data_IF_345139904750
#
_entry.id   IF_345139904750
#
_cell.length_a   1.000
_cell.length_b   1.000
_cell.length_c   1.000
_cell.angle_alpha   90.00
_cell.angle_beta   90.00
_cell.angle_gamma   90.00
#
_symmetry.space_group_name_H-M   'P 1'
#
loop_
_entity.id
_entity.type
_entity.pdbx_description
1 polymer ?
#
# COMPACT_ATOMS: atom_id res chain seq x y z
N UNK A 1 1.19 16.51 -24.75
CA UNK A 1 -0.56 16.53 -25.47
C UNK A 1 0.06 18.13 -25.60
N UNK A 2 -0.84 18.77 -26.28
CA UNK A 2 -0.66 20.09 -27.10
C UNK A 2 -2.12 20.51 -26.10
N UNK A 3 -1.99 21.95 -25.83
CA UNK A 3 -3.04 22.63 -24.69
C UNK A 3 -4.21 23.44 -25.32
N UNK A 4 -5.16 22.96 -24.97
CA UNK A 4 -6.47 23.35 -25.55
C UNK A 4 -7.33 24.36 -24.77
N UNK A 5 -7.57 25.52 -25.76
CA UNK A 5 -7.40 26.72 -24.89
C UNK A 5 -9.14 27.35 -25.66
N UNK A 6 -9.57 28.42 -25.31
CA UNK A 6 -11.08 29.15 -25.58
C UNK A 6 -10.92 29.14 -27.37
N UNK A 7 -11.54 29.35 -27.77
CA UNK A 7 -11.71 28.94 -29.67
C UNK A 7 -11.29 27.97 -30.10
N UNK A 8 -10.48 26.86 -29.61
CA UNK A 8 -10.41 25.65 -29.84
C UNK A 8 -11.73 24.90 -30.62
N UNK A 9 -11.73 24.23 -31.73
CA UNK A 9 -12.64 23.62 -32.14
C UNK A 9 -12.15 22.08 -32.79
N UNK A 10 -13.13 21.07 -32.57
CA UNK A 10 -13.23 19.75 -32.88
C UNK A 10 -13.19 18.44 -31.74
N UNK A 11 -12.75 16.95 -32.60
CA UNK A 11 -12.96 16.32 -31.28
C UNK A 11 -12.22 16.21 -29.72
N UNK A 12 -11.16 16.87 -29.86
CA UNK A 12 -10.64 16.75 -28.51
C UNK A 12 -11.00 17.96 -27.82
N UNK A 13 -12.26 18.80 -28.53
CA UNK A 13 -12.94 19.64 -27.72
C UNK A 13 -14.41 19.29 -26.87
N UNK A 14 -14.68 18.41 -28.35
CA UNK A 14 -16.16 17.47 -27.90
C UNK A 14 -15.78 16.20 -26.85
N UNK A 15 -14.55 15.52 -26.75
CA UNK A 15 -14.34 14.66 -25.48
C UNK A 15 -14.12 15.80 -24.33
N UNK A 16 -13.35 16.70 -24.25
CA UNK A 16 -13.40 17.73 -22.84
C UNK A 16 -14.90 18.18 -22.67
N UNK A 17 -15.57 18.41 -23.59
CA UNK A 17 -16.93 18.51 -23.09
C UNK A 17 -17.76 17.64 -22.36
N UNK A 18 -17.47 16.77 -23.08
CA UNK A 18 -18.65 15.41 -22.87
C UNK A 18 -18.22 14.84 -21.07
N UNK A 19 -17.10 15.15 -21.22
CA UNK A 19 -16.42 14.54 -19.53
C UNK A 19 -16.56 15.66 -18.77
N UNK A 20 -16.33 17.18 -18.66
CA UNK A 20 -16.78 18.05 -17.93
C UNK A 20 -18.45 17.90 -17.89
N UNK A 21 -19.08 17.38 -19.17
CA UNK A 21 -20.80 17.01 -18.72
C UNK A 21 -20.65 15.92 -17.88
N UNK A 22 -20.02 14.73 -17.79
CA UNK A 22 -20.45 14.05 -17.14
C UNK A 22 -19.93 14.17 -15.44
N UNK A 23 -19.01 15.14 -15.56
CA UNK A 23 -18.81 15.60 -13.59
C UNK A 23 -19.78 16.06 -13.43
N UNK A 24 -20.36 16.72 -14.22
CA UNK A 24 -21.94 18.14 -13.77
C UNK A 24 -21.60 19.22 -13.85
N UNK A 25 -20.47 19.52 -14.50
CA UNK A 25 -20.51 20.77 -14.94
C UNK A 25 -21.15 21.42 -16.24
N UNK A 26 -22.01 22.29 -15.89
CA UNK A 26 -22.84 22.74 -17.31
C UNK A 26 -21.65 23.47 -17.84
N UNK A 27 -22.39 23.20 -19.39
CA UNK A 27 -21.91 23.77 -20.79
C UNK A 27 -22.89 24.26 -21.22
N UNK A 28 -22.92 25.20 -22.28
CA UNK A 28 -24.20 25.67 -23.00
C UNK A 28 -24.04 24.49 -24.70
N UNK A 29 -25.07 24.24 -24.66
CA UNK A 29 -25.44 23.25 -25.75
C UNK A 29 -25.08 23.64 -27.03
N UNK A 30 -25.10 25.00 -27.38
CA UNK A 30 -24.55 25.72 -28.51
C UNK A 30 -23.34 25.23 -28.65
N UNK A 31 -22.39 25.46 -27.59
CA UNK A 31 -21.12 25.11 -27.61
C UNK A 31 -20.88 23.74 -27.96
N UNK A 32 -21.33 22.47 -27.15
CA UNK A 32 -21.52 21.26 -27.40
C UNK A 32 -22.17 20.54 -28.63
N UNK A 33 -23.17 21.29 -29.66
CA UNK A 33 -23.74 21.00 -30.87
C UNK A 33 -21.93 21.50 -31.94
N UNK A 34 -21.64 22.66 -31.80
CA UNK A 34 -20.63 23.06 -32.50
C UNK A 34 -19.06 22.67 -32.28
N UNK A 35 -19.17 22.01 -31.14
CA UNK A 35 -17.82 21.21 -30.68
C UNK A 35 -16.97 22.58 -30.79
N UNK A 36 -16.97 23.33 -30.49
CA UNK A 36 -16.26 24.64 -30.03
C UNK A 36 -16.07 24.76 -28.35
N UNK A 37 -14.78 25.30 -28.37
CA UNK A 37 -14.27 25.73 -26.90
C UNK A 37 -14.84 27.19 -26.46
N UNK A 38 -15.81 27.29 -26.47
CA UNK A 38 -16.57 28.66 -26.17
C UNK A 38 -16.18 29.34 -24.32
N UNK A 39 -16.88 30.42 -24.29
CA UNK A 39 -17.04 30.60 -22.67
C UNK A 39 -17.42 30.07 -21.60
N UNK A 40 -18.40 28.75 -22.02
CA UNK A 40 -19.23 28.33 -21.03
C UNK A 40 -18.42 27.08 -20.57
N UNK A 41 -17.26 26.58 -22.04
CA UNK A 41 -16.34 25.60 -21.74
C UNK A 41 -15.46 25.99 -20.68
N UNK A 42 -14.82 27.01 -21.30
CA UNK A 42 -13.80 28.35 -20.79
C UNK A 42 -13.93 27.92 -18.41
N UNK A 43 -15.11 28.41 -18.30
CA UNK A 43 -15.83 28.69 -16.76
C UNK A 43 -16.03 27.26 -16.51
N UNK A 44 -16.55 26.52 -17.35
CA UNK A 44 -16.11 24.80 -16.84
C UNK A 44 -14.97 24.59 -16.41
N UNK A 45 -13.89 24.62 -17.14
CA UNK A 45 -12.63 24.36 -16.76
C UNK A 45 -12.00 25.03 -15.69
N UNK A 46 -12.68 26.39 -15.70
CA UNK A 46 -12.00 26.51 -14.43
C UNK A 46 -12.40 26.29 -13.02
N UNK A 47 -14.10 25.95 -13.31
CA UNK A 47 -14.51 25.31 -11.94
C UNK A 47 -14.24 23.94 -11.71
N UNK A 48 -13.69 23.34 -13.02
CA UNK A 48 -13.11 22.17 -12.34
C UNK A 48 -11.67 22.01 -11.58
N UNK A 49 -10.83 23.05 -12.64
CA UNK A 49 -9.58 23.32 -12.15
C UNK A 49 -9.67 24.16 -10.70
N UNK A 50 -10.07 24.65 -9.99
CA UNK A 50 -10.99 25.13 -8.82
C UNK A 50 -11.09 23.94 -7.87
N UNK A 51 -12.42 23.12 -8.18
CA UNK A 51 -12.77 22.02 -7.54
C UNK A 51 -11.68 21.19 -7.29
N UNK A 52 -11.02 20.84 -8.02
CA UNK A 52 -9.58 19.66 -8.04
C UNK A 52 -7.97 20.26 -7.81
N UNK A 53 -7.72 21.66 -6.78
CA UNK A 53 -6.96 22.19 -6.48
C UNK A 53 -5.62 22.38 -7.61
N UNK A 54 -5.77 22.20 -8.98
CA UNK A 54 -5.36 23.08 -9.87
C UNK A 54 -5.29 24.39 -9.92
N UNK A 55 -4.03 25.31 -10.50
CA UNK A 55 -4.02 26.19 -10.64
C UNK A 55 -4.64 27.02 -11.37
N UNK A 56 -5.35 27.80 -11.09
CA UNK A 56 -6.49 28.76 -11.95
C UNK A 56 -6.15 29.41 -13.19
N UNK A 57 -7.23 28.88 -14.13
CA UNK A 57 -7.26 28.72 -15.58
C UNK A 57 -8.34 28.09 -16.26
N UNK A 58 -8.24 28.49 -17.41
CA UNK A 58 -9.42 27.98 -18.43
C UNK A 58 -8.93 27.25 -19.34
N UNK A 59 -7.28 26.91 -19.29
CA UNK A 59 -6.70 26.04 -20.50
C UNK A 59 -6.70 24.48 -20.10
N UNK A 60 -7.50 23.99 -20.47
CA UNK A 60 -6.33 22.36 -20.59
C UNK A 60 -5.68 21.89 -21.25
N UNK A 61 -4.34 21.76 -19.90
CA UNK A 61 -3.05 21.58 -20.31
C UNK A 61 -3.04 19.77 -19.99
N UNK A 62 -1.66 19.14 -19.70
CA UNK A 62 -1.61 17.83 -19.62
C UNK A 62 -2.42 17.54 -18.23
N UNK A 63 -1.66 18.51 -17.21
CA UNK A 63 -2.16 17.80 -15.81
C UNK A 63 -3.85 18.20 -16.08
N UNK A 64 -4.38 19.04 -15.77
CA UNK A 64 -6.01 19.16 -16.05
C UNK A 64 -6.69 18.04 -17.00
N UNK A 65 -5.84 17.30 -18.28
CA UNK A 65 -6.42 16.03 -18.72
C UNK A 65 -6.31 15.38 -18.18
N UNK A 66 -5.33 15.24 -17.27
CA UNK A 66 -4.86 13.91 -16.96
C UNK A 66 -5.80 13.91 -15.46
N UNK A 67 -5.88 15.16 -14.98
CA UNK A 67 -7.42 15.05 -13.58
C UNK A 67 -8.75 15.06 -13.96
N UNK A 68 -8.96 15.48 -15.50
CA UNK A 68 -10.31 14.78 -15.90
C UNK A 68 -10.76 13.76 -16.33
N UNK A 69 -9.56 12.84 -16.97
CA UNK A 69 -9.60 11.62 -17.62
C UNK A 69 -9.35 10.60 -16.11
N UNK A 70 -9.08 10.91 -15.22
CA UNK A 70 -8.78 10.95 -13.79
C UNK A 70 -10.49 10.30 -12.85
N UNK A 71 -10.97 11.49 -12.63
CA UNK A 71 -12.04 11.64 -11.98
C UNK A 71 -13.13 10.78 -13.26
N UNK A 72 -13.24 10.55 -14.35
CA UNK A 72 -14.43 10.41 -14.88
C UNK A 72 -14.38 8.63 -14.96
N UNK A 73 -13.12 7.63 -14.49
CA UNK A 73 -12.94 6.75 -14.13
C UNK A 73 -13.89 6.30 -12.79
N UNK A 74 -14.65 5.30 -12.94
CA UNK A 74 -15.44 4.75 -11.95
C UNK A 74 -15.02 2.99 -11.74
N UNK A 75 -15.60 2.82 -10.27
CA UNK A 75 -14.88 1.49 -10.21
C UNK A 75 -15.58 0.29 -10.74
N UNK A 76 -14.68 -0.44 -11.71
CA UNK A 76 -15.72 -1.47 -12.28
C UNK A 76 -15.41 -1.17 -13.89
N UNK A 77 -14.89 0.16 -14.37
CA UNK A 77 -14.32 0.36 -15.60
C UNK A 77 -13.54 -0.54 -16.52
N UNK A 78 -12.51 -0.83 -15.42
CA UNK A 78 -11.17 -1.53 -15.72
C UNK A 78 -10.77 -2.52 -14.98
N UNK A 79 -10.16 -3.76 -15.39
CA UNK A 79 -9.27 -4.53 -14.43
C UNK A 79 -8.02 -3.43 -13.91
N UNK A 80 -8.06 -3.80 -12.39
CA UNK A 80 -7.02 -2.95 -11.78
C UNK A 80 -5.74 -3.99 -11.00
N UNK A 81 -4.99 -3.67 -11.21
CA UNK A 81 -3.68 -4.65 -10.91
C UNK A 81 -1.96 -3.75 -10.57
N UNK A 82 -1.64 -4.12 -9.88
CA UNK A 82 -0.18 -3.37 -9.92
C UNK A 82 0.60 -3.93 -11.13
N UNK A 83 1.19 -2.35 -11.68
CA UNK A 83 2.01 -2.55 -12.94
C UNK A 83 2.59 -0.84 -12.67
N UNK A 84 3.59 -0.81 -13.63
CA UNK A 84 3.98 0.42 -13.83
C UNK A 84 4.21 1.59 -15.26
N UNK A 85 3.20 2.38 -15.57
CA UNK A 85 2.97 3.04 -14.84
C UNK A 85 1.82 2.53 -13.74
N UNK A 86 1.98 2.99 -12.52
CA UNK A 86 0.67 2.34 -11.70
C UNK A 86 -0.89 3.32 -11.88
N UNK A 87 -1.99 2.31 -12.04
CA UNK A 87 -2.64 3.12 -12.52
C UNK A 87 -3.34 3.98 -11.73
N UNK A 88 -4.06 5.13 -11.80
CA UNK A 88 -4.47 6.17 -10.90
C UNK A 88 -5.65 6.83 -11.42
N UNK A 89 -6.87 6.99 -10.57
CA UNK A 89 -8.05 7.82 -10.99
C UNK A 89 -8.84 7.52 -9.81
N UNK A 90 -10.52 8.04 -9.48
CA UNK A 90 -11.40 7.67 -9.03
C UNK A 90 -11.85 6.43 -8.27
N UNK A 91 -11.40 6.05 -9.85
CA UNK A 91 -12.24 4.36 -9.80
C UNK A 91 -11.04 3.78 -8.60
N UNK A 92 -9.81 3.88 -8.40
CA UNK A 92 -8.64 3.44 -7.78
C UNK A 92 -8.87 3.74 -6.45
N UNK A 93 -9.39 5.45 -6.23
CA UNK A 93 -9.49 6.05 -4.80
C UNK A 93 -11.11 5.52 -4.22
N UNK A 94 -12.09 5.17 -5.48
CA UNK A 94 -13.36 4.04 -4.78
C UNK A 94 -12.60 2.70 -4.10
N UNK A 95 -11.62 2.55 -4.89
CA UNK A 95 -11.36 0.83 -4.31
C UNK A 95 -10.66 1.16 -2.93
N UNK A 96 -9.95 2.00 -2.62
CA UNK A 96 -9.49 2.01 -1.49
C UNK A 96 -10.33 2.12 -0.51
N UNK A 97 -11.19 3.34 -0.60
CA UNK A 97 -11.84 3.87 0.25
C UNK A 97 -12.78 2.66 1.12
N UNK A 98 -13.09 1.74 -0.02
CA UNK A 98 -14.26 0.60 -0.13
C UNK A 98 -13.47 -0.77 0.56
N UNK A 99 -12.07 -0.82 0.32
CA UNK A 99 -11.09 -1.62 1.51
C UNK A 99 -11.37 -1.37 2.71
N UNK A 100 -10.52 -0.45 2.69
CA UNK A 100 -10.26 0.25 3.67
C UNK A 100 -11.24 0.54 5.01
N UNK A 101 -12.86 0.87 4.70
CA UNK A 101 -14.07 0.54 5.45
C UNK A 101 -14.23 -1.04 5.57
N UNK A 102 -13.91 -1.89 5.04
CA UNK A 102 -14.12 -3.33 4.90
C UNK A 102 -12.88 -3.96 5.77
N UNK A 103 -12.12 -2.90 6.34
CA UNK A 103 -11.06 -3.47 6.77
C UNK A 103 -9.27 -4.01 6.34
N UNK A 104 -9.49 -3.95 5.04
CA UNK A 104 -8.47 -4.33 4.31
C UNK A 104 -7.32 -3.28 3.70
N UNK A 105 -6.18 -2.80 4.93
CA UNK A 105 -5.68 -1.49 4.52
C UNK A 105 -4.87 -1.53 3.23
N UNK A 106 -5.29 -0.37 2.55
CA UNK A 106 -4.50 0.19 1.67
C UNK A 106 -3.54 1.19 1.89
N UNK A 107 -3.46 1.99 2.89
CA UNK A 107 -2.84 2.73 3.33
C UNK A 107 -3.64 4.09 2.83
N UNK A 108 -3.28 5.26 2.70
CA UNK A 108 -4.14 6.57 2.37
C UNK A 108 -4.98 6.37 1.22
N UNK A 109 -5.98 7.45 1.25
CA UNK A 109 -6.71 6.91 -0.11
C UNK A 109 -6.22 8.17 -1.24
N UNK A 110 -4.61 7.42 -1.89
CA UNK A 110 -4.64 8.66 -2.67
C UNK A 110 -4.69 8.18 -4.33
N UNK A 111 -5.63 7.37 -4.58
CA UNK A 111 -5.94 6.96 -5.76
C UNK A 111 -4.89 6.64 -6.53
N UNK A 112 -4.02 5.64 -6.52
CA UNK A 112 -2.89 5.18 -7.15
C UNK A 112 -2.85 3.44 -6.47
N UNK A 113 -2.83 2.87 -7.69
CA UNK A 113 -2.92 1.24 -7.24
C UNK A 113 -1.29 0.66 -7.04
N UNK A 114 -0.63 1.10 -5.75
CA UNK A 114 0.36 0.49 -5.70
C UNK A 114 0.59 -0.44 -4.80
N UNK A 115 1.38 -1.23 -4.34
CA UNK A 115 2.17 -2.46 -3.70
C UNK A 115 0.92 -2.92 -2.49
N UNK A 116 0.40 -1.09 -1.40
CA UNK A 116 -0.28 -1.72 -0.53
C UNK A 116 -2.13 -2.00 -0.93
N UNK A 117 -2.51 -1.31 -2.28
CA UNK A 117 -3.28 -1.36 -2.75
C UNK A 117 -3.70 -2.95 -3.58
N UNK A 118 -2.65 -3.66 -3.80
CA UNK A 118 -2.53 -5.12 -4.21
C UNK A 118 -2.88 -5.64 -3.35
N UNK A 119 -1.91 -5.76 -1.86
CA UNK A 119 -1.82 -6.51 -0.69
C UNK A 119 -3.28 -6.47 -0.08
N UNK A 120 -4.16 -5.28 -0.14
CA UNK A 120 -5.51 -5.23 0.28
C UNK A 120 -6.66 -5.68 -0.06
N UNK A 121 -5.79 -6.03 -1.83
CA UNK A 121 -6.79 -7.17 -3.01
C UNK A 121 -6.73 -8.30 -2.48
N UNK A 122 -5.37 -8.71 -2.24
CA UNK A 122 -5.19 -9.89 -2.32
C UNK A 122 -5.90 -10.80 -0.81
N UNK A 123 -5.57 -9.78 0.33
CA UNK A 123 -6.30 -10.38 1.22
C UNK A 123 -7.79 -10.40 1.41
N UNK A 124 -8.61 -9.19 1.14
CA UNK A 124 -9.71 -9.34 0.90
C UNK A 124 -10.47 -10.73 -0.38
N UNK A 125 -9.51 -10.86 -1.78
CA UNK A 125 -10.09 -12.01 -2.47
C UNK A 125 -9.79 -13.32 -1.61
N UNK A 126 -8.64 -13.35 -0.38
CA UNK A 126 -8.81 -14.55 0.61
C UNK A 126 -9.60 -14.77 1.21
N UNK A 127 -9.94 -13.56 1.73
CA UNK A 127 -11.32 -13.96 2.84
C UNK A 127 -12.69 -14.18 2.00
N UNK A 128 -12.47 -13.89 0.96
CA UNK A 128 -13.61 -14.11 -0.01
C UNK A 128 -13.47 -16.04 -0.62
N UNK A 129 -12.43 -16.83 -0.25
CA UNK A 129 -12.31 -17.61 -1.09
C UNK A 129 -11.65 -17.77 -2.00
N UNK A 130 -11.65 -16.77 -3.11
CA UNK A 130 -11.04 -16.66 -3.92
C UNK A 130 -9.54 -17.14 -4.20
N UNK A 131 -9.20 -16.85 -5.35
CA UNK A 131 -7.36 -16.78 -5.61
C UNK A 131 -7.28 -15.62 -5.14
N UNK A 132 -6.34 -15.11 -4.87
CA UNK A 132 -5.44 -13.90 -4.25
C UNK A 132 -4.01 -13.61 -5.37
N UNK A 133 -4.61 -13.28 -6.24
CA UNK A 133 -3.54 -12.79 -7.24
C UNK A 133 -3.68 -11.26 -7.63
N UNK A 134 -4.72 -10.74 -6.49
CA UNK A 134 -4.24 -9.17 -6.41
C UNK A 134 -4.81 -8.53 -7.56
N UNK A 135 -5.44 -8.89 -8.38
CA UNK A 135 -5.99 -8.08 -9.52
C UNK A 135 -7.50 -8.04 -9.33
N UNK A 136 -7.43 -6.77 -9.34
CA UNK A 136 -9.25 -6.29 -8.69
C UNK A 136 -10.20 -6.40 -10.49
N UNK A 137 -10.99 -7.53 -10.41
CA UNK A 137 -11.89 -7.82 -11.89
C UNK A 137 -13.00 -7.82 -10.95
N UNK A 138 -14.07 -8.04 -12.29
CA UNK A 138 -15.54 -7.49 -11.91
C UNK A 138 -15.81 -8.46 -10.56
N UNK A 139 -15.31 -9.99 -10.65
CA UNK A 139 -15.41 -10.95 -9.35
C UNK A 139 -15.40 -9.93 -7.97
N UNK A 140 -14.33 -9.35 -8.03
CA UNK A 140 -13.86 -8.44 -7.09
C UNK A 140 -14.40 -7.44 -6.32
N UNK A 141 -14.97 -6.30 -7.87
CA UNK A 141 -16.01 -5.38 -7.39
C UNK A 141 -17.57 -5.54 -6.99
N UNK A 142 -17.47 -6.64 -7.66
CA UNK A 142 -19.27 -7.26 -7.33
C UNK A 142 -18.90 -7.94 -5.89
N UNK A 143 -17.83 -8.81 -5.68
CA UNK A 143 -17.65 -8.68 -4.20
C UNK A 143 -17.79 -7.71 -2.99
N UNK A 144 -16.99 -6.78 -3.16
CA UNK A 144 -17.00 -5.25 -2.76
C UNK A 144 -18.50 -4.70 -2.49
N UNK A 145 -19.28 -4.58 -4.19
CA UNK A 145 -20.34 -4.41 -4.03
C UNK A 145 -21.45 -4.75 -3.06
N UNK A 146 -21.49 -6.33 -3.21
CA UNK A 146 -22.26 -6.87 -2.23
C UNK A 146 -22.21 -6.23 -0.76
N UNK A 147 -21.20 -5.99 -0.10
CA UNK A 147 -20.77 -5.87 1.07
C UNK A 147 -21.38 -4.13 1.29
N UNK A 148 -22.35 -3.73 0.15
CA UNK A 148 -22.15 -2.05 0.03
C UNK A 148 -22.97 -1.53 1.70
N UNK A 149 -23.71 -2.52 2.36
CA UNK A 149 -24.63 -2.11 3.38
C UNK A 149 -23.59 -2.07 4.66
N UNK A 150 -22.16 -2.47 4.39
CA UNK A 150 -21.15 -2.49 5.36
C UNK A 150 -20.20 -1.07 5.30
N UNK A 151 -19.94 -0.44 4.02
CA UNK A 151 -19.16 0.55 3.61
C UNK A 151 -19.74 1.89 3.46
N UNK A 152 -21.21 1.68 2.64
CA UNK A 152 -21.64 3.27 2.11
C UNK A 152 -22.30 3.83 3.52
N UNK A 153 -21.51 4.81 3.30
CA UNK A 153 -21.89 6.54 4.78
C UNK A 153 -20.78 6.17 5.55
N UNK A 154 -19.71 5.56 5.82
CA UNK A 154 -18.70 5.41 6.40
C UNK A 154 -17.59 6.05 6.19
N UNK A 155 -17.23 6.86 6.85
CA UNK A 155 -16.09 7.54 6.64
C UNK A 155 -14.38 6.30 6.54
N UNK A 156 -14.16 6.29 5.12
CA UNK A 156 -12.84 6.11 4.66
C UNK A 156 -11.53 5.78 5.81
N UNK A 157 -12.01 6.10 6.80
CA UNK A 157 -11.23 6.00 8.22
C UNK A 157 -10.92 4.83 8.79
N UNK A 158 -11.22 3.87 8.24
CA UNK A 158 -11.01 2.37 8.79
C UNK A 158 -9.86 2.14 9.32
N UNK A 159 -9.14 1.34 9.85
CA UNK A 159 -8.35 1.12 10.57
C UNK A 159 -7.15 1.29 9.73
N UNK A 160 -6.23 2.26 9.46
CA UNK A 160 -5.24 2.18 8.93
C UNK A 160 -4.54 1.65 10.00
N UNK A 161 -3.13 0.60 9.64
CA UNK A 161 -2.21 0.33 10.37
C UNK A 161 -1.45 1.90 10.69
N UNK A 162 -2.38 2.27 11.31
CA UNK A 162 -1.54 2.96 12.62
C UNK A 162 -1.33 1.88 13.46
N UNK A 163 -0.12 0.88 12.64
CA UNK A 163 1.00 0.84 13.27
C UNK A 163 1.83 2.00 13.30
N UNK A 164 2.47 2.29 14.15
CA UNK A 164 2.57 3.82 14.38
C UNK A 164 3.69 4.60 13.70
N UNK A 165 3.91 4.65 12.45
CA UNK A 165 4.53 4.79 11.20
C UNK A 165 4.00 5.25 10.45
N UNK A 166 4.26 6.87 9.88
CA UNK A 166 3.92 7.37 8.51
C UNK A 166 5.59 6.93 7.51
N UNK A 167 4.94 6.64 5.94
CA UNK A 167 5.99 6.06 5.15
C UNK A 167 7.25 6.65 5.51
N UNK A 168 7.32 8.05 5.51
CA UNK A 168 8.72 8.71 5.58
C UNK A 168 9.50 8.22 6.82
N UNK A 169 9.21 7.82 7.90
CA UNK A 169 9.76 7.52 8.99
C UNK A 169 9.75 6.01 8.54
N UNK A 170 9.49 4.78 7.93
CA UNK A 170 9.37 3.48 7.81
C UNK A 170 10.59 3.22 7.08
N UNK A 171 10.86 4.59 6.02
CA UNK A 171 12.15 4.76 5.09
C UNK A 171 13.16 4.83 5.70
N UNK A 172 13.09 5.91 6.76
CA UNK A 172 14.24 6.30 7.33
C UNK A 172 15.01 4.89 8.58
N UNK A 173 14.11 3.89 8.81
CA UNK A 173 14.08 3.04 9.73
C UNK A 173 14.55 2.14 9.01
N UNK A 174 13.93 1.95 7.54
CA UNK A 174 14.81 0.52 6.88
C UNK A 174 15.96 1.12 6.32
N UNK A 175 16.01 2.33 6.00
CA UNK A 175 17.71 3.01 5.75
C UNK A 175 18.62 3.35 6.83
N UNK A 176 18.29 2.79 8.08
CA UNK A 176 19.26 3.36 8.86
C UNK A 176 19.34 2.69 10.56
N UNK A 177 18.37 1.75 9.98
CA UNK A 177 18.48 0.77 11.95
C UNK A 177 19.76 -0.30 11.43
N UNK A 178 20.43 -0.19 10.29
CA UNK A 178 21.03 -1.43 10.07
C UNK A 178 20.25 -3.08 11.12
N UNK A 179 19.67 -3.61 10.05
CA UNK A 179 19.11 -4.59 10.79
C UNK A 179 19.05 -5.82 9.86
N UNK A 180 19.77 -6.67 10.33
CA UNK A 180 19.81 -8.36 9.59
C UNK A 180 19.12 -9.20 9.87
N UNK A 181 18.44 -10.23 8.96
CA UNK A 181 17.44 -10.98 9.24
C UNK A 181 17.83 -12.46 8.90
N UNK A 182 18.02 -13.40 9.67
CA UNK A 182 18.52 -14.81 8.99
C UNK A 182 17.15 -15.86 9.69
N UNK A 183 16.71 -16.93 9.28
CA UNK A 183 16.36 -18.27 9.09
C UNK A 183 16.53 -19.29 9.67
N UNK A 184 16.17 -20.34 10.78
CA UNK A 184 16.28 -21.22 11.00
C UNK A 184 15.87 -22.65 9.80
N UNK A 185 14.78 -22.63 9.86
CA UNK A 185 13.95 -23.68 8.73
C UNK A 185 13.58 -22.91 7.39
N UNK A 186 13.28 -24.03 6.89
CA UNK A 186 12.67 -24.05 5.12
C UNK A 186 11.85 -22.80 5.02
N UNK A 187 11.03 -22.72 6.25
CA UNK A 187 9.38 -22.23 6.18
C UNK A 187 9.58 -20.43 6.33
N UNK A 188 10.47 -20.51 7.40
CA UNK A 188 11.05 -19.42 7.87
C UNK A 188 12.02 -18.59 7.08
N UNK A 189 13.07 -19.07 6.38
CA UNK A 189 13.73 -18.57 5.06
C UNK A 189 12.91 -18.22 4.31
N UNK A 190 11.80 -18.74 3.57
CA UNK A 190 11.04 -17.97 2.87
C UNK A 190 10.11 -16.82 3.04
N UNK A 191 10.34 -16.85 4.45
CA UNK A 191 9.34 -15.48 4.75
C UNK A 191 10.49 -14.39 5.02
N UNK A 192 11.50 -14.49 5.55
CA UNK A 192 12.61 -13.66 5.69
C UNK A 192 12.98 -13.06 4.23
N UNK A 193 13.47 -13.88 3.42
CA UNK A 193 13.65 -13.70 1.66
C UNK A 193 12.25 -12.78 1.50
N UNK A 194 11.50 -12.71 1.95
CA UNK A 194 9.95 -11.80 1.37
C UNK A 194 10.53 -10.55 2.16
N UNK A 195 10.43 -10.61 3.31
CA UNK A 195 10.95 -9.49 3.97
C UNK A 195 11.72 -8.16 3.68
N UNK A 196 12.97 -9.18 3.39
CA UNK A 196 13.87 -8.74 2.28
C UNK A 196 13.22 -7.92 0.83
N UNK A 197 13.08 -8.64 0.16
CA UNK A 197 12.82 -7.87 -0.99
C UNK A 197 11.71 -6.94 -1.15
N UNK A 198 10.51 -7.32 0.25
CA UNK A 198 9.29 -6.01 0.41
C UNK A 198 10.49 -4.36 0.94
N UNK A 199 11.33 -4.60 2.02
CA UNK A 199 11.84 -3.81 2.38
C UNK A 199 12.86 -2.83 1.14
N UNK A 200 13.77 -3.69 0.49
CA UNK A 200 14.51 -3.45 -0.85
C UNK A 200 13.53 -3.06 -2.17
N UNK A 201 12.31 -3.26 -2.05
CA UNK A 201 11.47 -2.66 -2.99
C UNK A 201 10.67 -1.08 -2.41
N UNK A 202 10.83 -1.18 -1.29
CA UNK A 202 10.20 0.41 -0.41
C UNK A 202 11.01 1.30 -0.73
N UNK A 203 12.36 1.15 -0.42
CA UNK A 203 13.30 2.28 -0.54
C UNK A 203 14.96 1.90 -1.25
N UNK A 204 15.45 2.94 -2.04
CA UNK A 204 16.59 2.68 -2.95
C UNK A 204 17.81 2.25 -2.23
N UNK A 205 18.03 2.74 -0.84
CA UNK A 205 18.91 2.91 -0.40
C UNK A 205 18.64 1.81 0.79
N UNK A 206 18.08 0.99 1.07
CA UNK A 206 17.78 -0.09 2.43
C UNK A 206 19.02 -1.05 2.87
N UNK A 207 19.08 -0.26 4.28
CA UNK A 207 20.02 -1.51 4.68
C UNK A 207 19.98 -2.61 4.98
N UNK A 208 19.06 -3.27 5.08
CA UNK A 208 18.07 -4.41 5.61
C UNK A 208 19.05 -6.02 5.21
N UNK A 209 19.81 -6.51 6.08
CA UNK A 209 20.38 -7.75 5.22
C UNK A 209 19.80 -8.90 5.39
N UNK A 210 20.07 -10.04 4.44
CA UNK A 210 19.49 -10.91 4.84
C UNK A 210 20.52 -11.79 4.63
N UNK A 211 20.66 -12.57 5.79
CA UNK A 211 21.87 -13.11 6.07
C UNK A 211 22.01 -15.40 6.47
N UNK A 212 22.41 -15.93 6.15
CA UNK A 212 22.65 -17.75 6.15
C UNK A 212 22.59 -17.83 7.49
N UNK A 213 23.08 -16.82 8.40
CA UNK A 213 22.80 -17.95 9.71
C UNK A 213 23.57 -16.35 10.98
N UNK A 214 23.19 -16.54 11.88
CA UNK A 214 23.91 -15.53 12.99
C UNK A 214 25.20 -14.80 12.56
N UNK A 215 26.39 -16.06 12.51
CA UNK A 215 27.29 -15.43 12.35
C UNK A 215 27.71 -14.59 10.77
N UNK A 216 26.64 -14.24 10.15
CA UNK A 216 26.88 -14.09 8.74
C UNK A 216 26.41 -12.41 8.81
N UNK A 217 26.02 -11.99 9.96
CA UNK A 217 25.61 -10.40 10.15
C UNK A 217 26.94 -9.60 10.00
N UNK A 218 26.93 -8.52 9.38
CA UNK A 218 27.64 -7.44 9.44
C UNK A 218 28.36 -6.51 10.48
N UNK A 219 29.23 -6.37 10.67
CA UNK A 219 29.70 -5.81 11.91
C UNK A 219 28.76 -5.04 12.49
N UNK A 220 28.47 -3.97 11.19
CA UNK A 220 27.73 -2.57 10.86
C UNK A 220 26.32 -3.20 11.45
N UNK A 221 25.81 -4.27 11.73
CA UNK A 221 24.36 -4.84 12.26
C UNK A 221 24.50 -4.30 13.38
N UNK A 222 23.15 -3.75 13.98
CA UNK A 222 22.49 -3.41 15.45
C UNK A 222 21.71 -4.64 16.01
N UNK A 223 20.80 -4.79 15.27
CA UNK A 223 20.03 -5.87 15.41
C UNK A 223 19.71 -6.63 14.20
N UNK A 224 19.99 -8.50 15.23
CA UNK A 224 19.75 -9.74 14.33
C UNK A 224 18.30 -10.09 14.69
N UNK A 225 17.92 -10.15 13.70
CA UNK A 225 16.31 -11.48 13.88
C UNK A 225 16.50 -12.57 13.37
N UNK A 226 16.28 -13.53 14.16
CA UNK A 226 16.12 -14.97 14.02
C UNK A 226 14.54 -15.41 13.58
N UNK A 227 14.39 -15.74 12.58
CA UNK A 227 12.89 -16.16 12.58
C UNK A 227 12.92 -17.77 12.54
N UNK A 228 12.05 -18.55 13.50
CA UNK A 228 11.55 -19.51 13.38
C UNK A 228 10.95 -20.27 13.42
N UNK A 229 9.86 -21.72 12.87
CA UNK A 229 8.89 -22.10 12.79
C UNK A 229 8.91 -22.72 14.45
N UNK A 230 9.90 -23.37 14.71
CA UNK A 230 10.01 -24.80 15.85
C UNK A 230 9.77 -23.56 17.50
N UNK A 231 9.92 -23.99 18.54
CA UNK A 231 9.93 -23.30 19.97
C UNK A 231 11.44 -23.38 20.28
N UNK A 232 11.05 -22.31 20.96
CA UNK A 232 12.76 -22.01 21.24
C UNK A 232 13.59 -23.39 21.73
N UNK A 233 14.69 -23.38 21.74
CA UNK A 233 14.98 -24.71 22.27
C UNK A 233 15.45 -24.98 23.64
N UNK A 234 15.45 -26.16 24.95
CA UNK A 234 15.83 -25.63 26.41
C UNK A 234 17.16 -25.51 26.71
N UNK A 235 17.85 -25.46 25.50
CA UNK A 235 19.26 -25.47 25.85
C UNK A 235 20.25 -23.92 25.14
N UNK A 236 18.97 -22.89 24.90
CA UNK A 236 19.77 -21.96 24.28
C UNK A 236 20.34 -21.03 25.49
N UNK A 237 21.69 -20.31 25.44
CA UNK A 237 22.06 -19.41 26.12
C UNK A 237 21.03 -18.55 26.25
N UNK A 238 21.14 -18.29 27.70
CA UNK A 238 20.76 -17.08 28.66
C UNK A 238 21.68 -15.99 28.20
N UNK A 239 20.30 -15.06 26.88
CA UNK A 239 20.69 -13.83 26.75
C UNK A 239 19.46 -13.63 25.00
N UNK A 240 19.73 -14.74 24.03
CA UNK A 240 18.90 -13.89 23.06
C UNK A 240 17.32 -14.17 23.67
N UNK A 241 16.47 -12.80 23.53
CA UNK A 241 14.90 -12.36 23.59
C UNK A 241 14.12 -13.57 22.70
N UNK A 242 13.41 -13.70 23.22
CA UNK A 242 12.42 -14.66 22.22
C UNK A 242 10.98 -13.84 22.24
N UNK A 243 10.49 -14.24 21.50
CA UNK A 243 8.91 -13.63 21.18
C UNK A 243 8.21 -15.00 19.92
N UNK A 244 6.51 -14.72 20.21
CA UNK A 244 6.10 -15.79 19.35
C UNK A 244 5.06 -14.74 18.44
N UNK A 245 4.93 -14.72 17.15
CA UNK A 245 3.98 -14.05 16.89
C UNK A 245 2.48 -14.32 17.12
N UNK A 246 1.90 -13.97 17.72
CA UNK A 246 0.38 -14.02 18.35
C UNK A 246 -0.03 -13.00 18.09
N UNK A 247 -0.33 -11.30 18.71
CA UNK A 247 -0.42 -10.52 18.62
C UNK A 247 -0.12 -9.26 18.20
N UNK A 248 -0.77 -9.21 16.86
CA UNK A 248 -0.04 -8.04 16.33
C UNK A 248 -0.40 -6.51 16.53
N UNK A 249 -1.01 -6.25 17.66
CA UNK A 249 -1.19 -5.05 18.27
C UNK A 249 0.19 -4.59 18.87
N UNK A 250 0.49 -5.58 20.06
CA UNK A 250 1.32 -5.09 20.51
C UNK A 250 2.81 -6.07 20.49
N UNK A 251 2.52 -6.51 19.46
CA UNK A 251 3.89 -7.00 18.30
C UNK A 251 4.76 -6.04 18.17
N UNK A 252 5.25 -4.63 18.10
CA UNK A 252 5.83 -3.97 17.74
C UNK A 252 6.60 -3.60 19.03
N UNK A 253 5.57 -3.43 20.44
CA UNK A 253 6.28 -2.96 21.60
C UNK A 253 6.97 -4.32 22.19
N UNK A 254 6.81 -5.65 21.94
CA UNK A 254 7.25 -6.60 22.65
C UNK A 254 8.58 -6.73 21.98
N UNK A 255 8.67 -6.70 20.43
CA UNK A 255 9.73 -6.79 19.62
C UNK A 255 10.83 -5.07 20.31
N UNK A 256 10.46 -4.49 20.28
CA UNK A 256 11.38 -3.59 21.21
C UNK A 256 11.78 -3.65 22.24
N UNK A 257 11.01 -4.14 23.01
CA UNK A 257 11.02 -4.66 24.59
C UNK A 257 11.96 -5.89 24.74
N UNK A 258 12.51 -6.56 23.93
CA UNK A 258 13.15 -7.97 23.60
C UNK A 258 14.50 -7.43 23.34
N UNK A 259 14.34 -6.60 22.24
CA UNK A 259 15.87 -6.09 21.50
C UNK A 259 16.46 -5.67 22.65
N UNK A 260 15.72 -4.43 23.59
CA UNK A 260 16.69 -3.50 24.63
C UNK A 260 16.62 -4.41 25.50
N UNK A 261 16.05 -5.51 25.92
CA UNK A 261 16.53 -6.48 27.12
C UNK A 261 17.45 -7.80 26.49
N UNK A 262 18.32 -7.24 25.25
CA UNK A 262 19.20 -8.89 24.51
C UNK A 262 20.69 -8.13 25.04
N UNK A 263 21.50 -8.97 25.61
CA UNK A 263 22.53 -8.77 25.92
C UNK A 263 23.83 -9.07 24.93
N UNK A 264 23.16 -9.61 23.33
CA UNK A 264 24.61 -10.07 22.61
C UNK A 264 24.97 -8.75 21.72
N UNK A 265 25.81 -8.81 20.63
CA UNK A 265 26.12 -7.98 20.41
C UNK A 265 26.43 -8.63 18.61
N UNK A 266 25.81 -8.34 17.45
CA UNK A 266 24.54 -7.36 17.41
C UNK A 266 23.49 -7.92 18.31
N UNK A 267 22.59 -7.24 19.14
CA UNK A 267 21.21 -7.81 19.73
C UNK A 267 20.62 -8.64 18.81
N UNK A 268 20.60 -9.96 19.75
CA UNK A 268 19.86 -11.17 18.77
C UNK A 268 17.96 -10.97 19.32
N UNK A 269 17.53 -11.39 18.51
CA UNK A 269 15.79 -11.54 18.97
C UNK A 269 15.45 -12.70 18.31
N UNK A 270 14.84 -13.43 18.66
CA UNK A 270 13.66 -14.77 18.10
C UNK A 270 12.65 -14.74 17.88
N UNK A 271 12.45 -14.63 16.60
CA UNK A 271 10.61 -14.19 16.30
C UNK A 271 9.99 -15.95 16.02
N UNK A 272 9.14 -16.57 16.63
CA UNK A 272 8.71 -17.85 16.36
C UNK A 272 7.10 -17.46 15.29
N UNK A 273 7.22 -18.19 14.59
CA UNK A 273 6.04 -17.98 13.86
C UNK A 273 5.38 -19.04 13.64
N UNK A 274 3.74 -18.99 13.68
CA UNK A 274 2.72 -19.86 14.58
C UNK A 274 2.69 -20.43 13.11
N UNK A 275 3.49 -21.69 12.95
CA UNK A 275 2.94 -22.72 12.18
C UNK A 275 1.85 -23.32 12.62
N UNK A 276 0.91 -23.38 12.11
CA UNK A 276 -0.55 -24.45 12.63
C UNK A 276 -0.04 -25.58 11.89
N UNK A 277 -0.94 -26.50 12.20
CA UNK A 277 -0.96 -27.97 11.57
C UNK A 277 -1.34 -28.71 9.91
N UNK A 278 -1.76 -27.55 9.83
CA UNK A 278 -1.98 -27.27 8.63
C UNK A 278 -0.73 -26.93 7.20
N UNK A 279 -0.92 -27.09 6.13
CA UNK A 279 0.00 -26.94 5.19
C UNK A 279 0.32 -25.35 4.90
N UNK A 280 1.11 -24.80 5.26
CA UNK A 280 2.01 -23.56 4.94
C UNK A 280 2.12 -23.29 3.78
N UNK A 281 1.21 -22.57 3.29
CA UNK A 281 1.13 -21.70 2.08
C UNK A 281 2.05 -20.39 1.64
N UNK A 282 2.01 -20.36 0.15
CA UNK A 282 2.99 -19.41 -0.01
C UNK A 282 2.21 -17.79 0.06
N UNK A 283 1.09 -17.42 0.24
CA UNK A 283 0.27 -16.55 0.96
C UNK A 283 0.28 -16.35 2.52
N UNK A 284 0.84 -17.78 3.07
CA UNK A 284 0.96 -17.29 4.62
C UNK A 284 2.18 -16.68 4.68
N UNK A 285 3.40 -16.85 3.66
CA UNK A 285 4.55 -16.78 4.09
C UNK A 285 4.65 -15.26 3.24
N UNK A 286 3.93 -14.32 2.75
CA UNK A 286 3.78 -13.18 2.29
C UNK A 286 2.95 -12.59 3.32
N UNK A 287 2.12 -13.11 3.77
CA UNK A 287 0.80 -12.15 5.00
C UNK A 287 2.07 -11.72 6.27
N UNK A 288 3.03 -13.12 6.32
CA UNK A 288 3.87 -13.19 7.23
C UNK A 288 4.78 -11.87 7.54
N UNK A 289 5.53 -11.97 5.97
CA UNK A 289 6.26 -10.97 5.86
C UNK A 289 6.36 -9.31 5.60
N UNK A 290 4.51 -9.48 5.68
CA UNK A 290 4.07 -7.53 5.64
C UNK A 290 3.84 -7.74 6.96
N UNK A 291 3.40 -8.18 8.21
CA UNK A 291 2.97 -8.05 9.21
C UNK A 291 4.32 -7.77 9.99
N UNK A 292 5.46 -8.96 9.86
CA UNK A 292 6.58 -8.76 10.23
C UNK A 292 7.33 -7.44 10.19
N UNK A 293 7.32 -6.50 8.71
CA UNK A 293 8.06 -5.70 8.53
C UNK A 293 7.24 -4.68 8.75
N UNK A 294 6.07 -4.40 9.00
CA UNK A 294 5.48 -3.21 9.98
C UNK A 294 5.65 -3.05 11.07
N UNK A 295 5.94 -4.56 11.82
CA UNK A 295 5.85 -4.36 13.40
C UNK A 295 7.68 -4.07 13.62
N UNK A 296 8.47 -4.40 12.73
CA UNK A 296 10.14 -4.33 12.84
C UNK A 296 10.28 -2.71 12.83
N UNK A 297 9.46 -2.26 11.28
CA UNK A 297 9.61 -0.69 11.25
C UNK A 297 8.67 0.48 12.46
N UNK A 298 7.89 -0.48 12.89
CA UNK A 298 7.17 0.39 14.34
C UNK A 298 7.70 0.16 15.64
N UNK A 299 8.59 -1.17 15.84
CA UNK A 299 9.54 -1.26 16.75
C UNK A 299 10.77 -0.51 16.95
N UNK A 300 11.21 0.05 15.61
CA UNK A 300 12.30 0.80 15.93
C UNK A 300 12.20 2.15 15.74
N UNK A 301 10.75 2.83 15.54
CA UNK A 301 10.67 4.11 15.63
C UNK A 301 10.82 4.87 16.64
N UNK A 302 11.91 5.49 16.96
CA UNK A 302 12.59 6.21 17.88
C UNK A 302 13.22 5.36 18.95
N UNK A 303 14.18 4.48 18.27
CA UNK A 303 15.21 3.38 19.28
C UNK A 303 16.19 4.60 18.82
N UNK A 304 16.84 5.00 19.79
CA UNK A 304 18.30 5.50 19.70
C UNK A 304 18.45 4.41 20.52
N UNK A 305 19.74 3.58 20.11
CA UNK A 305 20.40 2.25 19.84
C UNK A 305 21.85 2.38 20.53
#
# INVERSE_FOLDING_TARGET
>A
METIHEGATGAAVEDIQERLTSLGYAIDQEERVTRTFGHSTATAVARFRLDHDLSLGDVVDAMTWSVLVDECYQLGDRTLYLRLPNFHGNDVRQLQERLNVLGFSCGPVDGTYGVHTEAAVKLFQESMGALADGMAFQDTFDAIERLRHVWAGKPADGPHPQGAMGFARAASVLEDAGIAITADDPISRNVAGRIWNLAHATVDDCSLELVDGPEGASGDARVLIVLSTEPLPDNVASGVGSLVLDDMDTLPLRLRTTIQSSETRPRTVRIELPVGTGAFTMSDAQTFAVLLLDAICAAFDHLEL
#
